data_IF_692329337489
#
_entry.id   IF_692329337489
#
_cell.length_a   1.000
_cell.length_b   1.000
_cell.length_c   1.000
_cell.angle_alpha   90.00
_cell.angle_beta   90.00
_cell.angle_gamma   90.00
#
_symmetry.space_group_name_H-M   'P 1'
#
loop_
_entity.id
_entity.type
_entity.pdbx_description
1 polymer ?
#
# COMPACT_ATOMS: atom_id res chain seq x y z
N UNK A 1 -0.14 43.70 3.73
CA UNK A 1 1.10 43.01 3.77
C UNK A 1 0.63 41.86 4.26
N UNK A 2 0.69 40.62 3.62
CA UNK A 2 -0.51 39.36 3.87
C UNK A 2 1.04 38.42 4.29
N UNK A 3 1.11 38.09 5.54
CA UNK A 3 1.66 36.94 6.09
C UNK A 3 1.06 35.06 5.81
N UNK A 4 2.25 34.66 5.59
CA UNK A 4 2.43 32.93 6.11
C UNK A 4 1.19 32.15 5.93
N UNK A 5 0.81 30.71 5.32
CA UNK A 5 2.15 29.78 5.79
C UNK A 5 2.33 29.17 5.15
N UNK A 6 3.99 28.56 4.48
CA UNK A 6 4.24 27.56 3.91
C UNK A 6 4.22 26.16 4.37
N UNK A 7 3.75 24.95 4.11
CA UNK A 7 3.87 23.55 4.50
C UNK A 7 4.69 23.34 4.29
N UNK A 8 5.39 23.38 6.34
CA UNK A 8 6.67 22.44 6.27
C UNK A 8 6.49 21.10 6.41
N UNK A 9 7.45 20.06 5.92
CA UNK A 9 7.62 18.91 5.96
C UNK A 9 7.90 17.89 4.87
N UNK A 10 8.50 18.48 4.24
CA UNK A 10 9.37 17.28 3.31
C UNK A 10 10.10 16.66 4.09
N UNK A 11 9.94 15.02 4.53
CA UNK A 11 10.73 14.13 4.83
C UNK A 11 11.34 13.74 3.79
N UNK A 12 12.48 13.86 3.43
CA UNK A 12 13.32 13.56 2.42
C UNK A 12 13.83 11.74 3.37
N UNK A 13 13.49 10.52 3.33
CA UNK A 13 14.57 9.53 3.61
C UNK A 13 15.14 8.94 2.53
N UNK A 14 16.21 9.49 2.71
CA UNK A 14 16.94 9.22 1.77
C UNK A 14 17.42 7.25 2.49
N UNK A 15 18.36 6.63 1.41
CA UNK A 15 18.27 4.87 1.24
C UNK A 15 18.82 4.37 2.07
N UNK A 16 18.46 3.57 2.04
CA UNK A 16 19.47 2.15 2.71
C UNK A 16 19.11 1.26 1.81
N UNK A 17 19.93 0.74 1.09
CA UNK A 17 20.27 -0.23 0.36
C UNK A 17 20.32 -1.71 1.00
N UNK A 18 18.78 -2.43 0.97
CA UNK A 18 18.89 -3.97 2.11
C UNK A 18 17.95 -4.66 0.54
N UNK A 19 18.29 -5.64 -0.02
CA UNK A 19 18.30 -6.77 -0.36
C UNK A 19 16.82 -7.49 -1.09
N UNK A 20 17.15 -7.80 -1.94
CA UNK A 20 16.20 -8.35 -3.33
C UNK A 20 15.35 -9.21 -3.28
N UNK A 21 14.48 -8.88 -1.96
CA UNK A 21 13.35 -9.46 -1.87
C UNK A 21 12.56 -8.41 -2.28
N UNK A 22 11.28 -8.50 -3.31
CA UNK A 22 10.36 -7.58 -3.98
C UNK A 22 9.56 -7.54 -3.13
N UNK A 23 9.56 -7.05 -1.74
CA UNK A 23 8.29 -6.58 -1.03
C UNK A 23 7.38 -6.16 -1.45
N UNK A 24 6.31 -6.95 -1.80
CA UNK A 24 4.86 -6.66 -1.79
C UNK A 24 4.47 -5.28 -1.04
N UNK A 25 4.51 -3.64 -1.88
CA UNK A 25 4.10 -2.61 -0.74
C UNK A 25 3.03 -3.08 -0.54
N UNK A 26 2.08 -3.61 -0.80
CA UNK A 26 0.47 -3.82 -0.33
C UNK A 26 0.49 -4.64 0.75
N UNK A 27 1.74 -5.44 0.83
CA UNK A 27 1.45 -6.55 1.72
C UNK A 27 2.37 -5.71 3.17
N UNK A 28 2.93 -4.97 3.06
CA UNK A 28 3.83 -4.56 3.86
C UNK A 28 2.66 -3.14 4.34
N UNK A 29 2.08 -2.21 3.67
CA UNK A 29 1.03 -1.44 4.48
C UNK A 29 0.29 -2.20 5.25
N UNK A 30 -0.70 -3.53 4.52
CA UNK A 30 -1.58 -3.89 5.27
C UNK A 30 -0.72 -4.99 6.88
N UNK A 31 0.50 -5.46 7.02
CA UNK A 31 0.85 -5.60 7.89
C UNK A 31 0.82 -4.41 9.25
N UNK A 32 1.52 -3.13 8.41
CA UNK A 32 1.57 -2.23 9.44
C UNK A 32 0.43 -1.62 10.17
N UNK A 33 -0.20 -1.43 8.80
CA UNK A 33 -2.19 -1.03 9.38
C UNK A 33 -2.49 -1.94 10.58
N UNK A 34 -2.56 -3.48 10.23
CA UNK A 34 -3.13 -3.96 11.48
C UNK A 34 -2.36 -3.90 12.84
N UNK A 35 -0.97 -3.36 13.01
CA UNK A 35 -0.31 -3.40 13.92
C UNK A 35 -0.59 -1.78 14.46
N UNK A 36 -1.42 -0.68 13.30
CA UNK A 36 -1.90 0.05 14.12
C UNK A 36 -2.96 0.26 14.19
N UNK A 37 -3.83 -0.61 13.85
CA UNK A 37 -5.40 -1.03 15.12
C UNK A 37 -5.21 -1.14 16.03
N UNK A 38 -4.05 -2.64 15.96
CA UNK A 38 -3.77 -2.83 17.90
C UNK A 38 -3.22 -1.98 18.58
N UNK A 39 -2.56 -0.94 18.43
CA UNK A 39 -2.01 0.38 18.98
C UNK A 39 -3.35 1.01 19.47
N UNK A 40 -3.84 1.43 18.18
CA UNK A 40 -5.55 1.91 18.23
C UNK A 40 -6.52 1.58 19.50
N UNK A 41 -6.75 -0.25 19.72
CA UNK A 41 -7.63 -0.82 20.24
C UNK A 41 -6.90 -0.95 21.51
N UNK A 42 -5.67 -0.98 21.83
CA UNK A 42 -5.43 -0.76 23.47
C UNK A 42 -5.45 0.43 23.66
N UNK A 43 -5.36 1.64 23.20
CA UNK A 43 -5.32 2.89 23.70
C UNK A 43 -3.89 3.45 23.46
N UNK A 44 -2.59 2.95 22.95
CA UNK A 44 -1.52 3.68 22.67
C UNK A 44 -1.68 4.65 21.64
N UNK A 45 -3.12 4.50 20.92
CA UNK A 45 -2.80 5.55 19.67
C UNK A 45 -4.09 6.15 19.73
N UNK A 46 -4.01 7.50 19.59
CA UNK A 46 -5.05 8.77 19.32
C UNK A 46 -5.43 8.40 18.56
N UNK A 47 -6.59 8.37 17.79
CA UNK A 47 -7.67 8.47 17.21
C UNK A 47 -7.29 9.31 15.78
N UNK A 48 -7.37 10.58 15.88
CA UNK A 48 -6.19 11.38 15.13
C UNK A 48 -4.63 11.09 14.64
N UNK A 49 -3.96 10.57 15.33
CA UNK A 49 -2.68 10.41 14.71
C UNK A 49 -2.48 8.76 14.33
N UNK A 50 -3.62 7.88 14.65
CA UNK A 50 -4.36 6.67 13.87
C UNK A 50 -4.68 6.92 12.23
N UNK A 51 -5.72 8.28 11.68
CA UNK A 51 -5.80 8.30 10.92
C UNK A 51 -4.91 9.01 10.01
N UNK A 52 -3.82 9.92 10.36
CA UNK A 52 -2.38 10.33 10.06
C UNK A 52 -1.90 8.90 9.64
N UNK A 53 -1.53 8.41 10.72
CA UNK A 53 -0.28 7.18 9.91
C UNK A 53 -1.19 6.42 9.41
N UNK A 54 -2.02 5.95 9.51
CA UNK A 54 -2.93 5.30 8.06
C UNK A 54 -2.55 5.73 6.82
N UNK A 55 -3.11 6.91 6.65
CA UNK A 55 -2.77 7.68 5.28
C UNK A 55 -1.72 7.35 5.24
N UNK A 56 -0.31 7.79 5.81
CA UNK A 56 1.27 7.78 5.49
C UNK A 56 1.33 6.31 5.26
N UNK A 57 0.42 5.01 5.05
CA UNK A 57 0.66 4.19 4.49
C UNK A 57 0.46 3.74 3.08
N UNK A 58 0.47 5.14 2.16
CA UNK A 58 -0.12 5.21 0.63
C UNK A 58 1.09 4.40 -0.17
N UNK A 59 0.67 3.49 -0.81
CA UNK A 59 1.39 3.06 -1.77
C UNK A 59 1.52 3.35 -3.28
N UNK A 60 2.41 3.44 -4.09
CA UNK A 60 2.61 3.98 -5.28
C UNK A 60 2.81 2.70 -6.26
N UNK A 61 1.69 2.43 -7.52
CA UNK A 61 2.08 0.83 -7.23
C UNK A 61 3.02 1.18 -9.05
N UNK A 62 3.18 0.47 -9.71
CA UNK A 62 4.20 0.59 -11.51
C UNK A 62 3.90 1.15 -11.57
N UNK A 63 2.14 1.37 -12.28
CA UNK A 63 1.39 2.66 -12.80
C UNK A 63 1.52 4.15 -12.18
N UNK A 64 2.35 4.41 -11.47
CA UNK A 64 2.48 5.60 -10.66
C UNK A 64 0.83 6.06 -9.89
N UNK A 65 0.03 5.13 -9.67
CA UNK A 65 -1.41 4.59 -9.41
C UNK A 65 -1.13 5.24 -7.82
N UNK A 66 -1.72 6.22 -7.05
CA UNK A 66 -1.50 5.98 -5.42
C UNK A 66 -2.75 5.24 -5.05
N UNK A 67 -2.12 4.56 -4.21
CA UNK A 67 -3.52 3.38 -2.93
C UNK A 67 -2.91 4.30 -1.80
N UNK A 68 -4.43 3.39 -0.48
CA UNK A 68 -4.98 3.97 0.38
C UNK A 68 -5.46 3.01 1.55
N UNK A 69 -5.12 2.25 2.40
CA UNK A 69 -6.08 2.29 2.92
C UNK A 69 -7.41 2.83 3.80
N UNK A 70 -8.22 2.73 4.01
CA UNK A 70 -9.39 3.54 4.61
C UNK A 70 -9.11 3.32 6.12
N UNK A 71 -8.88 4.84 7.02
CA UNK A 71 -8.77 4.56 8.44
C UNK A 71 -9.54 3.89 9.04
N UNK A 72 -11.01 3.93 8.77
CA UNK A 72 -12.25 3.07 9.49
C UNK A 72 -12.49 1.83 8.87
N UNK A 73 -12.51 1.60 7.95
CA UNK A 73 -13.03 0.46 7.29
C UNK A 73 -11.78 -0.71 6.63
N UNK A 74 -10.24 -0.06 7.07
CA UNK A 74 -9.32 -0.81 6.59
C UNK A 74 -9.61 -1.59 4.77
N UNK A 75 -10.46 -0.90 3.91
CA UNK A 75 -10.53 -0.85 2.66
C UNK A 75 -9.43 -0.38 1.80
N UNK A 76 -9.12 -1.11 0.95
CA UNK A 76 -7.94 0.13 -0.57
C UNK A 76 -8.88 0.56 -1.51
N UNK A 77 -8.76 1.88 -1.49
CA UNK A 77 -8.86 3.15 -2.67
C UNK A 77 -7.80 3.61 -2.95
N UNK A 78 -7.94 3.25 -4.29
CA UNK A 78 -7.05 4.14 -5.39
C UNK A 78 -7.94 5.69 -5.62
N UNK A 79 -6.79 6.02 -5.96
CA UNK A 79 -6.78 7.60 -6.13
C UNK A 79 -7.32 7.88 -7.91
N UNK A 80 -8.31 7.92 -8.35
CA UNK A 80 -8.27 8.47 -9.60
C UNK A 80 -9.18 9.65 -9.81
N UNK A 81 -8.27 10.65 -10.32
CA UNK A 81 -8.45 12.02 -10.64
C UNK A 81 -8.56 12.43 -8.81
N UNK A 82 -9.26 13.33 -8.41
CA UNK A 82 -9.74 13.89 -7.10
C UNK A 82 -10.75 12.90 -6.22
N UNK A 83 -10.89 11.88 -6.94
CA UNK A 83 -11.82 10.88 -5.82
C UNK A 83 -10.55 9.48 -5.42
N UNK A 84 -11.52 8.80 -4.52
CA UNK A 84 -10.65 7.67 -3.70
C UNK A 84 -11.92 7.22 -4.56
N UNK A 85 -11.78 5.99 -5.01
CA UNK A 85 -12.76 4.78 -5.80
C UNK A 85 -12.04 3.58 -5.19
N UNK A 86 -13.33 2.25 -4.15
CA UNK A 86 -12.72 1.44 -3.91
C UNK A 86 -12.24 0.50 -4.65
N UNK A 87 -11.24 -0.10 -4.40
CA UNK A 87 -10.19 -1.48 -5.56
C UNK A 87 -9.59 -2.10 -4.48
N UNK A 88 -9.48 -3.50 -5.25
CA UNK A 88 -8.33 -4.40 -5.25
C UNK A 88 -6.96 -3.82 -5.98
N UNK A 89 -5.77 -3.87 -4.80
CA UNK A 89 -4.46 -3.61 -5.24
C UNK A 89 -3.82 -4.51 -6.49
N UNK A 90 -2.80 -4.24 -7.02
CA UNK A 90 -2.18 -4.90 -8.08
C UNK A 90 -1.49 -5.67 -7.66
N UNK A 91 -1.89 -7.06 -6.91
CA UNK A 91 -0.99 -7.76 -5.94
C UNK A 91 -0.06 -8.81 -7.13
N UNK A 92 1.13 -8.87 -6.69
CA UNK A 92 1.77 -10.08 -7.59
C UNK A 92 2.05 -11.33 -7.40
N UNK A 93 2.22 -12.11 -8.27
CA UNK A 93 2.18 -13.70 -7.96
C UNK A 93 3.58 -14.25 -8.94
N UNK A 94 4.60 -14.59 -8.49
CA UNK A 94 5.69 -15.47 -8.98
C UNK A 94 4.70 -16.72 -9.59
N UNK A 95 4.87 -17.64 -10.65
CA UNK A 95 4.17 -18.84 -10.75
C UNK A 95 5.47 -19.85 -10.44
N UNK A 96 4.84 -20.48 -9.87
CA UNK A 96 5.76 -21.89 -9.36
C UNK A 96 6.33 -22.78 -10.20
N UNK A 97 5.46 -22.56 -11.54
CA UNK A 97 6.56 -23.79 -12.71
C UNK A 97 7.01 -23.25 -13.43
N UNK A 98 7.03 -21.56 -13.79
CA UNK A 98 8.10 -21.32 -14.92
C UNK A 98 8.55 -19.67 -14.47
N UNK A 99 8.31 -19.38 -12.82
CA UNK A 99 8.93 -18.54 -12.07
C UNK A 99 8.32 -16.77 -12.97
N UNK A 100 7.54 -16.66 -13.61
CA UNK A 100 7.17 -15.66 -13.96
C UNK A 100 6.20 -14.96 -13.69
N UNK A 101 6.33 -13.69 -13.44
CA UNK A 101 5.85 -12.84 -12.47
C UNK A 101 4.32 -12.40 -13.02
N UNK A 102 3.06 -12.83 -12.58
CA UNK A 102 1.94 -12.51 -12.52
C UNK A 102 1.37 -11.66 -11.87
N UNK A 103 -0.05 -10.81 -12.42
CA UNK A 103 -0.94 -10.32 -11.33
C UNK A 103 -1.39 -11.26 -10.34
N UNK A 104 -2.25 -10.97 -9.48
CA UNK A 104 -2.85 -11.44 -8.16
C UNK A 104 -4.63 -11.92 -9.34
N UNK A 105 -4.88 -11.07 -9.70
CA UNK A 105 -6.21 -10.83 -10.36
C UNK A 105 -5.84 -12.40 -12.00
N UNK A 106 -4.82 -12.93 -12.20
CA UNK A 106 -4.84 -13.69 -13.22
C UNK A 106 -5.30 -14.80 -12.56
N UNK A 107 -5.52 -16.23 -12.90
CA UNK A 107 -6.01 -17.50 -12.45
C UNK A 107 -5.36 -18.22 -12.99
N UNK A 108 -4.20 -18.05 -14.09
CA UNK A 108 -3.22 -19.08 -14.87
C UNK A 108 -2.25 -18.09 -15.29
N UNK A 109 -1.13 -18.84 -15.11
CA UNK A 109 -0.33 -17.95 -15.82
C UNK A 109 -0.21 -17.41 -17.10
N UNK A 110 0.43 -16.52 -17.50
CA UNK A 110 0.01 -16.04 -18.58
C UNK A 110 1.04 -16.39 -19.43
N UNK A 111 2.86 -16.57 -19.03
CA UNK A 111 3.42 -17.66 -20.41
C UNK A 111 3.47 -19.10 -20.42
N UNK A 112 2.88 -19.79 -19.10
CA UNK A 112 3.00 -21.09 -19.51
C UNK A 112 1.52 -22.09 -18.75
N UNK A 113 0.71 -21.13 -18.97
CA UNK A 113 -0.80 -21.38 -18.77
C UNK A 113 -0.93 -22.35 -17.31
N UNK A 114 -0.26 -22.71 -16.40
CA UNK A 114 -0.33 -23.49 -15.01
C UNK A 114 -1.50 -22.58 -14.14
N UNK A 115 -1.82 -23.01 -13.37
CA UNK A 115 -3.11 -22.76 -12.59
C UNK A 115 -2.29 -21.63 -11.61
N UNK A 116 -2.29 -21.02 -11.03
CA UNK A 116 -1.92 -19.75 -9.90
C UNK A 116 -2.33 -19.97 -8.66
N UNK A 117 -1.89 -20.38 -7.82
CA UNK A 117 -2.62 -20.51 -6.32
C UNK A 117 -2.44 -19.07 -5.39
N UNK A 118 -3.60 -18.52 -5.22
CA UNK A 118 -3.92 -17.39 -4.61
C UNK A 118 -4.20 -17.39 -2.97
#
# INVERSE_FOLDING_TARGET
MLRALEPSGFYAFAGRILSSVAVDPFAEAEIRYKFLVEERRTGNLQPRSYRVAVRDLAVLDSEGRRWMLGPEDGIWYRRENERWLQADPPRRLVCPSCGHHNLGRHSFCVECGQRLNR
#
